data_IF_809039488948
#
_entry.id   IF_809039488948
#
_cell.length_a   1.000
_cell.length_b   1.000
_cell.length_c   1.000
_cell.angle_alpha   90.00
_cell.angle_beta   90.00
_cell.angle_gamma   90.00
#
_symmetry.space_group_name_H-M   'P 1'
#
loop_
_entity.id
_entity.type
_entity.pdbx_description
1 polymer ?
#
# COMPACT_ATOMS: atom_id res chain seq x y z
N UNK A 1 -5.67 -10.24 -2.84
CA UNK A 1 -6.21 -9.28 -2.91
C UNK A 1 -7.06 -9.69 -1.49
N UNK A 2 -6.75 -8.36 -0.77
CA UNK A 2 -7.31 -9.03 0.71
C UNK A 2 -9.30 -8.52 0.81
N UNK A 3 -9.38 -9.66 1.32
CA UNK A 3 -10.84 -9.85 0.80
C UNK A 3 -11.84 -8.79 2.41
N UNK A 4 -11.72 -7.91 2.18
CA UNK A 4 -12.67 -6.84 2.82
C UNK A 4 -13.83 -7.28 2.71
N UNK A 5 -14.71 -7.74 1.99
CA UNK A 5 -16.22 -8.02 2.14
C UNK A 5 -16.34 -9.55 2.90
N UNK A 6 -15.69 -10.40 2.87
CA UNK A 6 -15.61 -11.44 3.85
C UNK A 6 -15.24 -11.20 5.24
N UNK A 7 -14.01 -10.22 5.51
CA UNK A 7 -13.84 -9.73 6.45
C UNK A 7 -15.25 -8.74 7.16
N UNK A 8 -15.79 -8.20 6.65
CA UNK A 8 -16.74 -6.81 6.91
C UNK A 8 -17.81 -7.98 7.72
N UNK A 9 -18.33 -9.34 6.64
CA UNK A 9 -19.51 -9.99 6.93
C UNK A 9 -18.95 -10.98 8.23
N UNK A 10 -17.86 -11.18 8.50
CA UNK A 10 -17.33 -12.20 9.17
C UNK A 10 -17.33 -11.00 10.52
N UNK A 11 -17.00 -9.97 10.65
CA UNK A 11 -17.05 -9.09 11.61
C UNK A 11 -18.17 -8.32 11.93
N UNK A 12 -18.99 -8.37 11.23
CA UNK A 12 -21.05 -8.07 11.25
C UNK A 12 -21.86 -9.30 12.11
N UNK A 13 -20.84 -10.51 12.01
CA UNK A 13 -21.49 -12.05 12.36
C UNK A 13 -21.25 -11.98 14.22
N UNK A 14 -19.98 -11.51 13.90
CA UNK A 14 -19.30 -11.53 15.20
C UNK A 14 -20.54 -10.40 16.13
N UNK A 15 -20.73 -9.04 15.89
CA UNK A 15 -21.07 -8.34 16.24
C UNK A 15 -22.55 -8.51 17.10
N UNK A 16 -23.30 -9.65 15.71
CA UNK A 16 -24.65 -10.12 16.32
C UNK A 16 -24.71 -10.95 17.40
N UNK A 17 -23.87 -11.67 17.35
CA UNK A 17 -23.35 -12.64 18.46
C UNK A 17 -23.14 -12.37 19.28
N UNK A 18 -22.15 -11.26 19.77
CA UNK A 18 -21.85 -10.65 21.22
C UNK A 18 -22.04 -8.84 20.65
N UNK A 19 -23.50 -8.41 21.00
CA UNK A 19 -23.52 -7.10 20.80
C UNK A 19 -22.67 -6.25 21.56
N UNK A 20 -22.35 -6.74 22.99
CA UNK A 20 -21.48 -6.30 23.80
C UNK A 20 -20.30 -5.69 23.93
N UNK A 21 -19.32 -6.26 22.85
CA UNK A 21 -17.95 -6.78 22.65
C UNK A 21 -17.56 -5.44 22.15
N UNK A 22 -16.62 -4.88 22.61
CA UNK A 22 -15.78 -3.65 21.94
C UNK A 22 -14.65 -3.94 21.27
N UNK A 23 -14.00 -5.00 21.29
CA UNK A 23 -12.85 -5.52 21.02
C UNK A 23 -13.13 -6.06 19.55
N UNK A 24 -12.38 -5.59 18.76
CA UNK A 24 -12.76 -6.06 16.92
C UNK A 24 -12.92 -4.79 16.17
N UNK A 25 -13.78 -3.63 17.17
CA UNK A 25 -15.16 -2.69 16.40
C UNK A 25 -13.89 -2.20 15.47
N UNK A 26 -12.22 -2.01 16.02
CA UNK A 26 -11.53 -0.92 15.04
C UNK A 26 -11.22 -1.74 13.97
N UNK A 27 -11.17 -3.16 14.04
CA UNK A 27 -11.02 -3.72 12.82
C UNK A 27 -12.15 -3.46 11.92
N UNK A 28 -13.38 -3.45 12.23
CA UNK A 28 -14.39 -3.26 11.72
C UNK A 28 -14.24 -1.89 11.30
N UNK A 29 -14.01 -0.94 11.59
CA UNK A 29 -14.58 0.07 11.08
C UNK A 29 -13.13 0.71 10.35
N UNK A 30 -12.29 0.05 10.31
CA UNK A 30 -11.27 -0.45 9.42
C UNK A 30 -11.31 -0.73 7.79
N UNK A 31 -12.05 -2.07 7.95
CA UNK A 31 -12.61 -2.42 6.94
C UNK A 31 -13.65 -1.48 6.24
N UNK A 32 -14.61 -0.85 7.27
CA UNK A 32 -15.69 -0.11 6.30
C UNK A 32 -15.10 1.04 5.50
N UNK A 33 -13.78 1.64 6.43
CA UNK A 33 -13.16 2.81 5.68
C UNK A 33 -12.25 2.56 4.45
N UNK A 34 -12.12 0.99 3.79
CA UNK A 34 -11.38 0.37 3.25
C UNK A 34 -12.33 0.12 1.97
N UNK A 35 -13.88 -0.06 2.13
CA UNK A 35 -14.82 -0.24 1.54
C UNK A 35 -15.11 1.08 1.50
N UNK A 36 -15.03 2.27 1.71
CA UNK A 36 -16.29 3.53 1.91
C UNK A 36 -17.22 3.53 2.08
N UNK A 37 -17.32 2.83 3.10
CA UNK A 37 -19.19 3.09 3.39
C UNK A 37 -19.06 3.97 4.80
N UNK A 38 -19.59 5.01 4.13
CA UNK A 38 -19.44 6.70 5.11
C UNK A 38 -21.09 6.13 6.09
N UNK A 39 -21.70 5.95 5.89
CA UNK A 39 -23.27 5.40 6.37
C UNK A 39 -22.80 4.45 7.29
N UNK A 40 -22.36 3.16 6.83
CA UNK A 40 -22.06 2.32 7.66
C UNK A 40 -21.44 2.53 9.20
N UNK A 41 -20.45 3.21 8.59
CA UNK A 41 -19.13 3.62 9.36
C UNK A 41 -19.73 4.84 10.58
N UNK A 42 -20.73 5.34 10.05
CA UNK A 42 -21.23 6.55 10.97
C UNK A 42 -22.02 5.68 12.18
N UNK A 43 -23.00 5.48 11.47
CA UNK A 43 -23.90 4.17 12.20
C UNK A 43 -23.16 3.55 13.31
N UNK A 44 -21.99 3.20 12.96
CA UNK A 44 -21.07 2.08 13.93
C UNK A 44 -20.56 2.90 14.57
N UNK A 45 -19.93 4.32 14.50
CA UNK A 45 -19.54 5.51 15.34
C UNK A 45 -20.50 5.36 16.39
N UNK A 46 -21.59 5.88 16.02
CA UNK A 46 -22.78 6.32 17.35
C UNK A 46 -23.11 5.61 18.09
N UNK A 47 -23.13 4.19 17.40
CA UNK A 47 -23.46 3.11 18.07
C UNK A 47 -22.07 2.75 18.92
N UNK A 48 -21.19 2.64 18.86
CA UNK A 48 -19.74 2.52 19.48
C UNK A 48 -19.57 3.18 21.08
N UNK A 49 -20.33 4.70 20.93
CA UNK A 49 -19.65 5.78 21.70
C UNK A 49 -20.94 6.01 22.69
N UNK A 50 -22.62 5.24 21.93
CA UNK A 50 -23.54 5.60 22.77
C UNK A 50 -23.43 4.23 23.99
N UNK A 51 -23.15 3.10 23.46
CA UNK A 51 -22.77 2.07 24.57
C UNK A 51 -21.45 2.15 25.50
N UNK A 52 -20.50 2.73 25.18
CA UNK A 52 -19.53 3.13 25.60
C UNK A 52 -17.99 4.01 25.46
N UNK A 53 -18.33 5.41 26.18
CA UNK A 53 -17.55 6.09 25.59
C UNK A 53 -16.45 6.30 26.63
N UNK A 54 -16.13 5.36 27.44
CA UNK A 54 -14.94 5.21 28.24
C UNK A 54 -13.99 4.25 27.56
N UNK A 55 -14.58 3.68 26.28
CA UNK A 55 -13.44 2.38 25.85
C UNK A 55 -12.91 3.29 24.50
N UNK A 56 -11.65 2.77 24.33
CA UNK A 56 -10.53 3.42 24.06
C UNK A 56 -11.14 3.16 21.87
N UNK A 57 -11.60 2.07 21.53
CA UNK A 57 -12.41 1.90 20.54
C UNK A 57 -12.96 2.30 19.88
N UNK A 58 -14.39 2.94 20.91
CA UNK A 58 -15.37 3.75 20.16
C UNK A 58 -14.48 5.28 19.65
N UNK A 59 -13.38 5.60 20.13
CA UNK A 59 -13.18 6.63 19.95
C UNK A 59 -12.04 6.53 18.32
N UNK A 60 -11.65 5.21 18.07
CA UNK A 60 -11.16 5.05 16.80
C UNK A 60 -11.79 4.49 16.01
N UNK A 61 -13.46 4.27 16.33
CA UNK A 61 -14.42 4.15 15.01
C UNK A 61 -15.28 5.55 14.60
N UNK A 62 -15.11 6.43 15.64
CA UNK A 62 -15.28 8.17 15.52
C UNK A 62 -13.72 8.09 14.68
N UNK A 63 -12.59 8.48 14.62
CA UNK A 63 -11.42 8.78 14.27
C UNK A 63 -11.22 8.56 12.72
N UNK A 64 -11.60 6.93 12.50
CA UNK A 64 -12.04 6.63 11.15
C UNK A 64 -13.11 7.04 10.27
N UNK A 65 -14.23 7.57 11.09
CA UNK A 65 -15.14 8.31 10.73
C UNK A 65 -14.75 9.22 9.88
N UNK A 66 -14.48 10.30 10.50
CA UNK A 66 -13.87 11.53 10.10
C UNK A 66 -12.99 11.56 9.36
N UNK A 67 -12.01 10.12 9.41
CA UNK A 67 -10.44 10.19 8.59
C UNK A 67 -11.00 10.19 6.92
N UNK A 68 -12.56 9.15 7.03
CA UNK A 68 -12.97 9.15 5.58
C UNK A 68 -13.84 10.14 4.68
N UNK A 69 -14.04 11.04 5.85
CA UNK A 69 -14.66 12.19 5.25
C UNK A 69 -12.93 13.04 4.92
N UNK A 70 -12.38 12.67 4.93
CA UNK A 70 -11.10 13.40 4.74
C UNK A 70 -10.93 14.91 5.63
N UNK A 71 -11.37 14.47 7.20
CA UNK A 71 -11.38 15.64 8.10
C UNK A 71 -10.05 15.05 8.80
N UNK A 72 -8.91 15.57 8.37
CA UNK A 72 -7.79 14.77 8.93
C UNK A 72 -7.41 15.24 10.70
N UNK A 73 -7.75 16.24 10.74
CA UNK A 73 -7.25 17.03 12.15
C UNK A 73 -8.38 16.90 12.76
N UNK A 74 -9.56 16.70 12.96
CA UNK A 74 -10.80 16.29 13.99
C UNK A 74 -10.70 14.66 14.35
N UNK A 75 -10.09 13.98 12.79
CA UNK A 75 -9.69 12.57 13.32
C UNK A 75 -8.60 12.34 14.24
N UNK A 76 -7.30 13.19 13.82
CA UNK A 76 -6.42 12.82 14.81
C UNK A 76 -6.64 13.38 16.47
N UNK A 77 -7.76 14.34 16.72
CA UNK A 77 -8.01 14.91 17.89
C UNK A 77 -8.87 13.49 18.69
N UNK A 78 -9.58 12.51 18.05
CA UNK A 78 -10.67 11.60 18.43
C UNK A 78 -9.71 10.06 18.74
N UNK A 79 -8.56 10.08 17.60
CA UNK A 79 -6.94 8.85 18.01
C UNK A 79 -6.40 9.66 19.25
N UNK A 80 -6.17 10.86 19.49
CA UNK A 80 -5.86 11.38 20.47
C UNK A 80 -6.14 10.83 21.98
N UNK A 81 -7.66 11.11 21.80
CA UNK A 81 -8.53 10.75 23.12
C UNK A 81 -8.67 9.68 23.37
N UNK A 82 -8.66 8.63 22.30
CA UNK A 82 -8.11 7.33 22.49
C UNK A 82 -7.21 6.90 22.97
N UNK A 83 -6.26 7.27 23.02
CA UNK A 83 -4.73 7.29 23.39
C UNK A 83 -4.87 7.64 24.79
N UNK A 84 -5.35 9.00 25.34
CA UNK A 84 -5.58 8.97 26.33
C UNK A 84 -6.66 8.33 27.09
N UNK A 85 -7.43 7.39 26.81
CA UNK A 85 -8.60 6.78 27.31
C UNK A 85 -7.57 5.34 27.89
N UNK A 86 -7.17 4.82 26.99
CA UNK A 86 -5.83 3.50 27.12
C UNK A 86 -4.54 4.11 26.71
N UNK A 87 -3.62 4.55 26.82
CA UNK A 87 -2.01 4.57 26.30
C UNK A 87 -1.74 3.44 25.94
N UNK A 88 -2.04 1.88 26.49
CA UNK A 88 -1.49 0.84 25.76
C UNK A 88 -2.45 0.50 24.30
N UNK A 89 -3.17 1.13 24.08
CA UNK A 89 -3.86 0.84 23.20
C UNK A 89 -3.15 1.17 21.47
N UNK A 90 -2.74 0.19 21.31
CA UNK A 90 -1.31 0.40 19.72
C UNK A 90 -2.16 1.06 18.79
N UNK A 91 -3.41 0.06 18.31
CA UNK A 91 -4.12 0.49 17.57
C UNK A 91 -4.50 2.25 17.45
N UNK A 92 -4.79 3.25 18.09
CA UNK A 92 -4.84 4.41 17.80
C UNK A 92 -3.31 5.44 17.57
N UNK A 93 -2.41 4.71 18.20
CA UNK A 93 -0.93 5.31 17.19
C UNK A 93 -0.20 4.83 15.80
N UNK A 94 -0.82 3.51 15.52
CA UNK A 94 -0.97 3.16 14.12
C UNK A 94 -2.02 3.99 13.59
N UNK A 95 -3.22 4.43 13.54
CA UNK A 95 -4.08 5.18 13.04
C UNK A 95 -3.77 6.60 12.61
N UNK A 96 -3.10 7.19 13.67
CA UNK A 96 -2.61 8.56 13.99
C UNK A 96 -1.59 8.74 13.10
N UNK A 97 -0.30 7.37 13.11
CA UNK A 97 0.35 7.45 11.98
C UNK A 97 0.28 7.83 10.46
N UNK A 98 -0.77 6.81 10.35
CA UNK A 98 -1.60 7.00 8.84
C UNK A 98 -2.06 8.18 8.20
N UNK A 99 -3.00 8.99 9.57
CA UNK A 99 -3.04 10.30 9.24
C UNK A 99 -2.11 11.71 8.82
N UNK A 100 -1.01 11.22 10.16
CA UNK A 100 -0.04 12.18 9.76
C UNK A 100 0.89 11.68 8.39
N UNK A 101 0.84 10.75 7.60
CA UNK A 101 1.53 10.45 6.75
C UNK A 101 0.55 11.16 5.67
N UNK A 102 -0.45 11.14 5.30
CA UNK A 102 -1.61 11.59 4.76
C UNK A 102 -1.34 12.93 4.39
N UNK A 103 -0.80 13.76 5.96
CA UNK A 103 -1.15 15.31 5.89
C UNK A 103 0.68 15.58 5.17
N UNK A 104 1.49 14.65 4.84
CA UNK A 104 2.67 14.75 4.96
C UNK A 104 3.71 15.40 6.11
N UNK A 105 3.39 14.98 7.19
CA UNK A 105 3.77 15.59 8.45
C UNK A 105 4.56 13.90 9.00
N UNK A 106 5.87 13.40 8.34
CA UNK A 106 6.73 12.51 8.17
C UNK A 106 7.35 12.28 10.17
N UNK A 107 7.12 13.01 10.13
CA UNK A 107 8.18 13.31 11.71
C UNK A 107 7.41 13.02 12.87
N UNK A 108 6.25 13.65 12.89
CA UNK A 108 4.87 13.16 14.24
C UNK A 108 4.61 11.67 13.39
N UNK A 109 4.42 11.52 12.17
CA UNK A 109 4.04 9.99 11.90
C UNK A 109 4.90 9.24 12.54
N UNK A 110 6.47 9.47 11.92
CA UNK A 110 7.39 8.20 12.74
C UNK A 110 7.23 8.58 14.04
N UNK A 111 6.99 9.28 14.90
CA UNK A 111 6.89 8.95 16.38
C UNK A 111 5.58 8.11 16.89
N UNK A 112 4.77 8.68 16.04
CA UNK A 112 3.38 7.53 16.67
C UNK A 112 3.51 6.09 16.18
N UNK A 113 4.58 6.13 15.42
CA UNK A 113 4.58 4.39 14.87
C UNK A 113 5.67 4.01 16.13
N UNK A 114 6.53 4.63 16.29
CA UNK A 114 7.47 4.26 17.06
C UNK A 114 6.98 4.10 18.52
N UNK A 115 5.97 4.80 18.74
CA UNK A 115 4.98 4.49 20.23
C UNK A 115 4.05 3.33 20.10
N UNK A 116 3.62 3.01 19.18
CA UNK A 116 2.97 2.03 18.56
C UNK A 116 3.63 1.15 18.87
N UNK A 117 4.97 0.57 18.53
CA UNK A 117 6.17 -0.71 18.61
C UNK A 117 6.60 -0.39 20.26
N UNK A 118 6.70 0.32 20.68
CA UNK A 118 7.06 0.41 21.95
C UNK A 118 5.81 0.50 23.39
N UNK A 119 4.83 0.49 22.71
CA UNK A 119 3.72 -0.07 22.98
C UNK A 119 2.65 -1.29 22.89
N UNK A 120 3.34 -1.98 21.80
CA UNK A 120 2.76 -3.01 21.22
C UNK A 120 3.33 -4.51 22.66
N UNK A 121 2.73 -4.84 23.15
CA UNK A 121 2.57 -5.74 24.52
C UNK A 121 2.18 -7.02 23.73
N UNK A 122 1.85 -7.28 22.46
CA UNK A 122 1.26 -8.50 22.11
C UNK A 122 2.00 -8.87 20.54
N UNK A 123 3.19 -7.95 20.34
CA UNK A 123 3.69 -7.95 18.99
C UNK A 123 3.23 -8.14 17.43
N UNK A 124 1.82 -8.10 17.79
CA UNK A 124 0.53 -8.49 16.44
C UNK A 124 0.58 -7.94 14.97
N UNK A 125 1.01 -6.19 15.94
CA UNK A 125 1.11 -5.08 14.86
C UNK A 125 1.67 -4.45 14.22
N UNK A 126 1.61 -5.45 12.39
CA UNK A 126 3.01 -5.12 11.79
C UNK A 126 2.57 -4.36 11.36
N UNK A 127 1.58 -3.40 11.06
CA UNK A 127 0.84 -1.91 10.65
C UNK A 127 2.36 -0.77 10.99
N UNK A 128 2.98 -0.78 12.25
CA UNK A 128 3.69 0.35 12.56
C UNK A 128 4.70 -0.12 11.89
N UNK A 129 5.33 -0.97 11.80
CA UNK A 129 6.79 -1.43 11.12
C UNK A 129 6.63 -0.93 9.74
N UNK A 130 5.13 -1.39 9.21
CA UNK A 130 5.18 -1.19 7.31
C UNK A 130 5.06 0.56 7.04
N UNK A 131 4.40 0.68 8.13
CA UNK A 131 4.33 2.67 8.24
C UNK A 131 5.30 3.27 8.29
N UNK A 132 6.38 2.59 9.56
CA UNK A 132 7.60 3.19 9.43
C UNK A 132 8.77 2.98 7.81
N UNK A 133 8.62 1.31 7.43
CA UNK A 133 9.25 1.29 6.38
C UNK A 133 8.81 2.12 5.36
N UNK A 134 7.37 2.12 4.93
CA UNK A 134 7.02 3.09 4.18
C UNK A 134 7.55 4.59 3.92
N UNK A 135 7.79 5.16 5.44
CA UNK A 135 8.15 6.40 5.03
C UNK A 135 9.81 6.72 5.07
N UNK A 136 10.48 5.26 5.70
CA UNK A 136 11.89 5.42 5.25
C UNK A 136 11.72 5.57 4.06
N UNK A 137 11.33 4.61 3.00
CA UNK A 137 11.56 4.03 1.64
C UNK A 137 11.00 5.81 1.01
N UNK A 138 10.19 6.43 0.86
CA UNK A 138 9.96 7.67 0.89
C UNK A 138 11.05 8.74 1.03
N UNK A 139 11.89 8.69 2.28
CA UNK A 139 12.84 9.37 2.77
C UNK A 139 14.22 8.70 2.11
N UNK A 140 14.26 7.82 0.68
CA UNK A 140 15.25 7.15 -0.07
C UNK A 140 16.39 6.43 0.79
N UNK A 141 15.92 6.03 2.44
CA UNK A 141 16.52 5.11 3.59
C UNK A 141 16.50 4.05 3.12
N UNK A 142 16.96 3.49 1.97
CA UNK A 142 16.45 1.70 1.31
C UNK A 142 16.85 0.94 2.64
N UNK A 143 17.77 0.55 3.45
CA UNK A 143 18.36 -0.14 3.99
C UNK A 143 17.65 -0.20 5.49
N UNK A 144 16.85 1.28 6.10
CA UNK A 144 16.24 1.03 7.15
C UNK A 144 14.72 0.92 6.87
N UNK A 145 14.40 0.93 5.42
CA UNK A 145 12.80 0.79 4.91
C UNK A 145 13.12 -1.14 5.11
N UNK A 146 14.20 -1.66 4.23
CA UNK A 146 14.23 -3.24 4.15
C UNK A 146 13.77 -3.56 5.75
N UNK A 147 15.12 -3.25 6.59
CA UNK A 147 14.83 -3.74 8.00
C UNK A 147 13.21 -3.86 8.47
N UNK A 148 12.56 -2.59 8.41
CA UNK A 148 10.84 -2.46 8.84
C UNK A 148 10.19 -3.24 8.06
N UNK A 149 10.88 -3.57 6.72
CA UNK A 149 9.61 -4.60 6.24
C UNK A 149 9.79 -5.87 6.25
N UNK A 150 10.99 -6.46 7.03
CA UNK A 150 11.44 -7.52 7.33
C UNK A 150 10.90 -7.77 8.44
N UNK A 151 11.19 -6.66 9.19
CA UNK A 151 10.27 -6.98 10.97
C UNK A 151 8.92 -7.24 10.86
N UNK A 152 7.79 -6.14 9.89
CA UNK A 152 6.65 -6.73 9.58
C UNK A 152 5.99 -7.79 9.14
N UNK A 153 6.86 -8.49 8.00
CA UNK A 153 7.00 -9.91 7.15
C UNK A 153 7.40 -10.90 8.71
N UNK A 154 8.49 -10.58 9.21
CA UNK A 154 8.16 -11.57 10.35
C UNK A 154 6.99 -12.02 11.38
N UNK A 155 6.46 -10.38 11.28
CA UNK A 155 4.79 -10.79 12.51
C UNK A 155 3.92 -11.22 11.70
N UNK A 156 3.80 -11.02 10.26
CA UNK A 156 2.90 -11.23 9.32
C UNK A 156 3.53 -11.87 8.05
N UNK A 157 4.05 -13.20 8.21
CA UNK A 157 4.63 -13.75 6.89
C UNK A 157 3.74 -13.99 5.29
N UNK A 158 2.31 -14.21 6.04
CA UNK A 158 1.47 -14.61 4.61
C UNK A 158 0.79 -13.28 4.02
N UNK A 159 1.49 -11.99 4.36
CA UNK A 159 1.40 -11.43 2.99
C UNK A 159 2.05 -10.73 1.92
N UNK A 160 1.25 -11.07 1.20
CA UNK A 160 1.80 -10.56 -0.06
C UNK A 160 2.46 -9.33 -0.21
N UNK A 161 1.69 -8.21 -0.07
CA UNK A 161 1.62 -7.13 0.03
C UNK A 161 2.97 -6.69 0.76
N UNK A 162 3.63 -7.19 1.62
CA UNK A 162 4.73 -6.56 2.27
C UNK A 162 5.70 -7.21 1.74
N UNK A 163 5.54 -8.49 1.22
CA UNK A 163 6.76 -8.99 0.39
C UNK A 163 7.15 -8.40 -0.66
N UNK A 164 5.99 -7.68 -1.63
CA UNK A 164 6.25 -6.95 -2.83
C UNK A 164 6.49 -5.58 -2.53
N UNK A 165 6.27 -5.01 -1.01
CA UNK A 165 7.28 -3.58 -0.45
C UNK A 165 8.65 -4.03 0.08
N UNK A 166 9.30 -5.40 0.57
CA UNK A 166 9.85 -5.57 1.02
C UNK A 166 11.29 -5.90 -0.44
N UNK A 167 10.56 -6.35 -1.80
CA UNK A 167 11.13 -6.24 -2.95
C UNK A 167 11.18 -5.28 -3.19
N UNK A 168 10.48 -4.03 -3.07
CA UNK A 168 10.93 -2.91 -3.54
C UNK A 168 12.05 -2.20 -3.05
N UNK A 169 12.01 -2.12 -1.36
CA UNK A 169 13.06 -1.49 -0.59
C UNK A 169 14.43 -2.50 -1.20
N UNK A 170 14.55 -3.54 -1.54
CA UNK A 170 15.29 -4.96 -1.70
C UNK A 170 16.09 -4.19 -3.49
N UNK A 171 15.20 -4.07 -3.87
CA UNK A 171 15.55 -3.68 -5.77
C UNK A 171 16.14 -2.11 -5.37
N UNK A 172 15.81 -1.49 -4.79
CA UNK A 172 16.27 0.34 -4.52
C UNK A 172 17.23 0.63 -3.53
N UNK A 173 17.68 -0.77 -2.94
CA UNK A 173 19.01 -0.75 -2.35
C UNK A 173 20.04 -1.54 -3.28
N UNK A 174 19.92 -1.41 -4.64
CA UNK A 174 20.43 -1.83 -4.94
C UNK A 174 20.94 -4.04 -5.40
N UNK A 175 19.66 -4.17 -4.76
CA UNK A 175 19.53 -6.18 -4.46
C UNK A 175 18.53 -6.62 -5.58
N UNK A 176 19.12 -6.37 -6.99
CA UNK A 176 17.69 -6.99 -7.72
C UNK A 176 17.68 -8.13 -7.63
N UNK A 177 18.54 -9.65 -7.25
CA UNK A 177 18.18 -10.48 -7.26
C UNK A 177 17.65 -11.17 -6.04
N UNK A 178 17.88 -10.42 -5.17
CA UNK A 178 17.16 -10.84 -3.62
C UNK A 178 15.48 -10.35 -3.60
N UNK A 179 15.59 -9.04 -4.13
CA UNK A 179 14.05 -8.26 -4.66
C UNK A 179 13.36 -9.33 -5.87
N UNK A 180 14.01 -10.36 -6.38
CA UNK A 180 13.11 -11.32 -7.36
C UNK A 180 12.87 -12.61 -6.65
N UNK A 181 13.77 -12.94 -5.74
CA UNK A 181 13.51 -14.38 -4.90
C UNK A 181 11.93 -13.87 -3.85
N UNK A 182 12.20 -12.69 -2.86
CA UNK A 182 10.96 -11.78 -1.68
C UNK A 182 10.02 -11.61 -2.87
N UNK A 183 9.84 -11.44 -4.01
CA UNK A 183 8.50 -11.71 -4.66
C UNK A 183 8.11 -12.60 -5.47
N UNK A 184 9.07 -13.81 -5.92
CA UNK A 184 8.48 -15.13 -5.82
C UNK A 184 7.72 -15.20 -4.62
N UNK A 185 7.86 -15.27 -3.36
CA UNK A 185 7.12 -15.19 -2.46
C UNK A 185 5.79 -14.64 -2.45
N UNK A 186 5.68 -13.42 -3.11
CA UNK A 186 4.69 -12.63 -2.95
C UNK A 186 3.58 -13.54 -3.79
N UNK A 187 4.32 -14.10 -4.99
CA UNK A 187 3.07 -15.03 -5.49
C UNK A 187 2.90 -16.25 -5.31
N UNK A 188 3.24 -16.88 -4.91
CA UNK A 188 2.94 -18.23 -3.87
C UNK A 188 1.88 -18.01 -3.27
N UNK A 189 1.58 -16.95 -2.51
CA UNK A 189 0.69 -16.54 -1.62
C UNK A 189 -0.79 -15.58 -2.25
N UNK A 190 -0.78 -14.82 -3.18
CA UNK A 190 -1.02 -14.76 -3.93
C UNK A 190 -1.09 -14.14 -5.80
N UNK A 191 -1.12 -15.30 -6.63
CA UNK A 191 -0.60 -14.90 -8.28
C UNK A 191 -1.32 -14.20 -8.93
N UNK A 192 -2.25 -13.35 -8.03
CA UNK A 192 -3.17 -12.57 -8.87
C UNK A 192 -2.32 -11.12 -8.59
N UNK A 193 -1.64 -10.84 -7.41
CA UNK A 193 -1.21 -9.26 -7.36
C UNK A 193 -0.23 -8.97 -8.38
N UNK A 194 -1.05 -8.34 -8.84
CA UNK A 194 -0.74 -6.62 -9.91
C UNK A 194 0.22 -6.32 -9.60
N UNK A 195 0.54 -5.38 -8.55
CA UNK A 195 1.84 -4.83 -8.20
C UNK A 195 3.11 -5.57 -7.98
N UNK A 196 3.04 -7.11 -7.90
CA UNK A 196 4.07 -7.86 -7.63
C UNK A 196 4.63 -8.27 -9.14
N UNK A 197 3.76 -8.66 -9.96
CA UNK A 197 3.77 -8.25 -10.66
C UNK A 197 4.57 -7.71 -12.10
N UNK A 198 3.94 -6.27 -11.90
CA UNK A 198 4.79 -5.08 -12.38
C UNK A 198 6.16 -4.82 -11.59
N UNK A 199 6.58 -4.69 -10.51
CA UNK A 199 7.81 -4.85 -10.09
C UNK A 199 8.46 -5.73 -9.97
N UNK A 200 7.74 -7.07 -10.51
CA UNK A 200 9.20 -8.02 -11.05
C UNK A 200 9.42 -7.53 -12.36
N UNK A 201 8.20 -7.00 -13.82
CA UNK A 201 8.66 -6.91 -14.68
C UNK A 201 10.15 -5.65 -14.53
N UNK A 202 9.32 -4.36 -13.93
CA UNK A 202 10.67 -4.11 -13.44
C UNK A 202 11.62 -4.31 -13.55
N UNK A 203 12.19 -4.93 -12.44
CA UNK A 203 13.50 -6.07 -12.16
C UNK A 203 14.27 -6.31 -13.25
N UNK A 204 13.12 -7.03 -13.58
CA UNK A 204 13.78 -7.70 -15.14
C UNK A 204 14.11 -7.32 -15.97
N UNK A 205 13.73 -5.89 -15.84
CA UNK A 205 14.20 -4.81 -17.00
C UNK A 205 15.27 -4.42 -16.75
N UNK A 206 15.90 -3.82 -15.18
CA UNK A 206 16.96 -3.69 -15.15
C UNK A 206 18.01 -4.74 -15.17
N UNK A 207 17.85 -5.75 -15.24
CA UNK A 207 18.44 -7.43 -15.28
C UNK A 207 18.91 -7.65 -16.74
N UNK A 208 18.43 -6.45 -17.62
CA UNK A 208 18.40 -6.24 -19.32
C UNK A 208 17.57 -7.68 -19.85
N UNK A 209 16.17 -8.42 -19.27
CA UNK A 209 15.58 -9.60 -19.17
C UNK A 209 14.26 -9.09 -20.23
N UNK A 210 14.41 -8.29 -20.99
CA UNK A 210 13.27 -7.15 -21.63
C UNK A 210 12.66 -8.45 -22.11
N UNK A 211 12.65 -9.52 -22.90
CA UNK A 211 11.67 -10.84 -23.30
C UNK A 211 10.81 -11.47 -22.02
N UNK A 212 11.27 -11.49 -20.97
CA UNK A 212 10.58 -12.19 -19.72
C UNK A 212 10.23 -10.76 -18.68
N UNK A 213 10.30 -9.78 -19.23
CA UNK A 213 9.37 -8.58 -18.92
C UNK A 213 8.52 -8.23 -19.38
N UNK A 214 8.38 -8.73 -21.12
CA UNK A 214 7.11 -8.38 -21.74
C UNK A 214 6.16 -9.16 -21.28
N UNK A 215 6.39 -10.60 -20.68
CA UNK A 215 5.67 -11.67 -20.65
C UNK A 215 4.75 -11.42 -19.19
N UNK A 216 5.60 -10.93 -18.31
CA UNK A 216 5.02 -10.12 -17.01
C UNK A 216 4.14 -8.98 -17.04
N UNK A 217 4.35 -7.85 -18.14
CA UNK A 217 3.33 -6.66 -18.15
C UNK A 217 2.31 -7.17 -18.88
N UNK A 218 2.22 -7.97 -19.66
CA UNK A 218 0.88 -9.08 -20.54
C UNK A 218 0.07 -9.12 -19.64
N UNK A 219 0.60 -10.56 -18.51
CA UNK A 219 -0.27 -10.72 -17.18
C UNK A 219 -0.58 -9.53 -16.73
N UNK A 220 -0.05 -8.46 -16.15
CA UNK A 220 -1.00 -7.15 -15.37
C UNK A 220 -1.52 -6.54 -16.22
N UNK A 221 -1.34 -6.09 -17.79
CA UNK A 221 -2.61 -5.62 -18.73
C UNK A 221 -3.76 -6.63 -18.88
N UNK A 222 -3.49 -8.08 -18.81
CA UNK A 222 -5.03 -8.70 -19.03
C UNK A 222 -5.73 -8.26 -17.65
N UNK A 223 -5.12 -8.37 -16.22
CA UNK A 223 -5.80 -8.30 -15.03
C UNK A 223 -6.32 -6.02 -14.66
N UNK A 224 -5.58 -5.71 -15.45
CA UNK A 224 -5.31 -4.65 -15.20
C UNK A 224 -5.84 -3.96 -16.72
N UNK A 225 -6.97 -3.82 -17.82
CA UNK A 225 -6.30 -3.00 -18.85
C UNK A 225 -6.46 -1.81 -18.93
N UNK A 226 -6.70 -1.26 -18.39
CA UNK A 226 -7.38 0.76 -18.19
C UNK A 226 -5.88 1.38 -17.69
N UNK A 227 -4.98 0.31 -17.13
CA UNK A 227 -3.68 1.05 -16.28
C UNK A 227 -2.71 1.67 -17.76
N UNK A 228 -2.40 3.18 -17.33
CA UNK A 228 -1.88 3.73 -18.55
C UNK A 228 -0.35 3.56 -18.75
N UNK A 229 -0.01 3.39 -16.84
CA UNK A 229 1.53 2.71 -16.43
C UNK A 229 1.93 1.90 -17.56
N UNK A 230 1.41 0.73 -17.11
CA UNK A 230 1.44 -0.56 -17.50
C UNK A 230 1.62 -0.87 -19.09
N UNK A 231 1.00 -0.01 -19.86
CA UNK A 231 0.99 0.13 -21.43
C UNK A 231 2.65 1.16 -21.56
N UNK A 232 2.95 2.18 -20.73
CA UNK A 232 3.95 2.75 -21.24
C UNK A 232 4.86 1.69 -20.82
N UNK A 233 4.83 1.63 -19.88
CA UNK A 233 5.96 0.18 -18.98
C UNK A 233 6.27 -1.12 -20.62
N UNK A 234 5.47 -1.70 -21.11
CA UNK A 234 4.92 -2.19 -21.78
C UNK A 234 5.78 -1.43 -23.19
N UNK A 235 5.91 -0.77 -23.87
CA UNK A 235 6.10 0.43 -24.60
C UNK A 235 7.65 0.67 -24.55
N UNK A 236 8.04 0.28 -23.60
CA UNK A 236 9.95 1.22 -22.85
C UNK A 236 10.10 -0.62 -23.30
N UNK A 237 9.83 -1.38 -22.98
CA UNK A 237 10.34 -2.71 -23.08
C UNK A 237 10.18 -3.39 -24.35
N UNK A 238 9.46 -2.87 -25.41
CA UNK A 238 9.18 -3.49 -27.29
C UNK A 238 10.07 -2.53 -27.67
N UNK A 239 10.46 -0.75 -27.23
CA UNK A 239 11.50 -0.75 -27.63
C UNK A 239 12.76 -1.08 -27.75
N UNK A 240 13.24 -1.32 -26.56
CA UNK A 240 14.46 -2.01 -25.71
C UNK A 240 14.50 -3.92 -26.50
N UNK A 241 13.20 -4.37 -26.88
CA UNK A 241 13.14 -5.44 -28.34
C UNK A 241 13.57 -5.08 -29.53
N UNK A 242 13.98 -3.83 -29.97
CA UNK A 242 14.09 -3.41 -31.27
C UNK A 242 12.42 -3.96 -32.05
N UNK A 243 11.66 -3.69 -31.40
CA UNK A 243 9.93 -3.42 -31.40
C UNK A 243 9.46 -1.97 -31.78
N UNK A 244 9.86 -1.22 -32.34
CA UNK A 244 8.87 0.47 -32.34
C UNK A 244 7.39 0.74 -33.08
N UNK A 245 7.49 -0.19 -33.94
CA UNK A 245 5.81 -0.13 -34.02
C UNK A 245 4.74 -0.69 -33.07
N UNK A 246 5.33 -1.80 -32.23
CA UNK A 246 4.63 -2.24 -31.12
C UNK A 246 4.53 -1.51 -30.27
N UNK A 247 5.78 -0.80 -29.75
CA UNK A 247 5.96 0.04 -28.78
C UNK A 247 5.53 1.96 -28.79
N UNK A 248 5.17 1.93 -30.00
CA UNK A 248 4.49 3.11 -30.51
C UNK A 248 2.88 2.62 -30.43
N UNK A 249 2.50 1.31 -30.25
CA UNK A 249 1.17 1.66 -30.10
C UNK A 249 0.48 1.76 -29.15
N UNK A 250 1.57 1.13 -27.75
CA UNK A 250 1.58 1.15 -26.74
C UNK A 250 1.80 2.27 -25.87
N UNK A 251 2.44 3.20 -26.41
CA UNK A 251 2.45 4.46 -26.24
C UNK A 251 1.13 5.58 -26.40
N UNK A 252 0.72 5.12 -27.50
CA UNK A 252 -0.45 5.53 -28.32
C UNK A 252 -1.88 5.35 -27.12
N UNK A 253 -1.67 3.77 -26.36
CA UNK A 253 -3.00 3.08 -25.71
C UNK A 253 -2.88 4.22 -24.68
N UNK A 254 -1.50 4.21 -23.68
CA UNK A 254 -1.03 5.07 -22.76
C UNK A 254 -1.67 6.31 -22.64
N UNK A 255 -1.31 6.69 -23.64
CA UNK A 255 -2.16 8.31 -23.57
C UNK A 255 -3.43 8.91 -23.84
N UNK A 256 -4.17 7.91 -24.34
CA UNK A 256 -5.32 7.26 -24.62
C UNK A 256 -5.80 7.20 -23.47
N UNK A 257 -5.39 6.55 -22.18
CA UNK A 257 -5.99 6.11 -21.40
C UNK A 257 -5.50 7.35 -20.41
N UNK A 258 -4.58 8.19 -19.90
CA UNK A 258 -4.29 9.38 -18.98
C UNK A 258 -4.03 10.19 -20.34
N UNK A 259 -5.04 11.20 -20.17
CA UNK A 259 -4.60 12.67 -21.23
C UNK A 259 -4.19 13.62 -20.32
N UNK A 260 -3.65 13.38 -19.06
CA UNK A 260 -3.35 14.67 -18.50
C UNK A 260 -1.87 15.01 -18.09
N UNK A 261 -1.11 14.25 -17.78
CA UNK A 261 0.42 13.69 -17.50
C UNK A 261 1.11 13.14 -18.66
N UNK A 262 1.38 13.19 -20.19
CA UNK A 262 2.29 12.88 -21.07
C UNK A 262 3.06 13.30 -21.42
N UNK A 263 3.64 14.26 -20.82
CA UNK A 263 4.78 14.97 -21.58
C UNK A 263 6.32 13.74 -21.43
N UNK A 264 6.14 12.76 -20.40
CA UNK A 264 7.17 11.66 -20.19
C UNK A 264 6.36 10.34 -22.11
N UNK A 265 5.60 10.75 -22.14
CA UNK A 265 5.02 9.56 -22.92
C UNK A 265 4.91 9.86 -24.21
N UNK A 266 4.79 11.26 -24.34
CA UNK A 266 5.69 12.20 -25.94
C UNK A 266 6.89 12.12 -26.20
N UNK A 267 7.46 12.07 -24.91
CA UNK A 267 9.06 12.17 -25.00
C UNK A 267 9.56 10.92 -25.31
N UNK A 268 8.90 9.65 -24.66
CA UNK A 268 9.55 8.43 -25.56
C UNK A 268 8.82 7.61 -26.78
N UNK A 269 7.82 9.08 -27.63
CA UNK A 269 7.65 8.59 -28.48
C UNK A 269 8.33 9.09 -29.44
N UNK A 270 8.95 10.22 -29.27
CA UNK A 270 9.62 11.27 -29.79
C UNK A 270 11.22 10.49 -30.21
N UNK A 271 11.52 9.77 -28.77
CA UNK A 271 13.01 9.31 -29.13
C UNK A 271 13.12 7.70 -29.30
N UNK A 272 12.03 7.47 -29.88
CA UNK A 272 11.31 5.75 -30.30
C UNK A 272 12.65 4.84 -31.63
N UNK A 273 13.39 6.36 -32.13
CA UNK A 273 14.26 5.62 -33.28
C UNK A 273 15.42 6.21 -32.58
N UNK A 274 15.67 6.39 -31.28
CA UNK A 274 17.43 6.99 -30.60
C UNK A 274 17.64 5.16 -29.79
N UNK A 275 18.78 5.61 -29.77
CA UNK A 275 19.53 4.31 -29.25
C UNK A 275 19.27 4.68 -27.85
N UNK A 276 18.68 3.61 -27.13
CA UNK A 276 18.66 3.97 -25.69
C UNK A 276 20.03 4.17 -24.91
N UNK A 277 20.06 5.30 -24.27
CA UNK A 277 20.84 5.95 -22.98
C UNK A 277 20.31 5.05 -21.72
N UNK A 278 21.35 5.27 -21.41
CA UNK A 278 20.49 4.32 -19.67
C UNK A 278 19.59 5.67 -19.01
N UNK A 279 18.80 5.93 -19.31
CA UNK A 279 17.76 6.66 -18.58
C UNK A 279 17.54 5.83 -16.92
N UNK A 280 18.25 6.11 -15.85
CA UNK A 280 17.96 5.81 -14.83
C UNK A 280 16.81 6.07 -14.13
N UNK A 281 16.74 4.70 -14.16
CA UNK A 281 15.34 3.48 -13.69
C UNK A 281 14.88 4.20 -11.75
N UNK A 282 15.66 5.16 -11.40
CA UNK A 282 15.20 5.58 -10.11
C UNK A 282 13.89 7.25 -9.78
N UNK A 283 13.63 6.74 -11.02
CA UNK A 283 12.34 7.90 -11.00
C UNK A 283 10.84 7.24 -11.06
N UNK A 284 10.86 6.39 -10.09
CA UNK A 284 9.48 5.68 -9.62
C UNK A 284 8.61 5.35 -8.40
#
# INVERSE_FOLDING_TARGET
MADYQNSKRALETMQRVEPHRMKGLEVLSTTLWHLKKEVELSDLAQRAVDFDRMSPESWCVVGNCFSLQKEHETALTFFRRSIQVDSSFTYSYTLSGHEYVSNEDFDKAVSCYRDAIRTDGCGRHYNAWYGLGAIYFRQEKYDLAEYHFQKALTINPQSSVLHCHLGMAQYANGKPYEALDTLEGAFQLDPHNAQARYQRATILMSLNRPQQALLEFEKVRDAAPREASVHFAMGRVLKRLGRPEQAMRCFLTALDLDPKDNNLIKSAMDRLDEPDIEEDVSAF
#
